data_IF_958577670447
#
_entry.id   IF_958577670447
#
_cell.length_a   1.000
_cell.length_b   1.000
_cell.length_c   1.000
_cell.angle_alpha   90.00
_cell.angle_beta   90.00
_cell.angle_gamma   90.00
#
_symmetry.space_group_name_H-M   'P 1'
#
loop_
_entity.id
_entity.type
_entity.pdbx_description
1 polymer ?
#
# COMPACT_ATOMS: atom_id res chain seq x y z
N UNK A 1 -12.86 6.18 -14.30
CA UNK A 1 -12.00 6.59 -13.35
C UNK A 1 -10.92 5.26 -13.34
N UNK A 2 -9.81 4.90 -13.43
CA UNK A 2 -9.87 3.49 -13.24
C UNK A 2 -8.74 3.48 -12.13
N UNK A 3 -9.45 2.95 -10.77
CA UNK A 3 -8.94 2.42 -9.66
C UNK A 3 -8.08 1.51 -9.83
N UNK A 4 -6.72 1.60 -9.84
CA UNK A 4 -5.91 0.03 -9.43
C UNK A 4 -5.68 -0.26 -7.80
N UNK A 5 -6.07 -1.53 -7.98
CA UNK A 5 -6.26 -2.23 -6.76
C UNK A 5 -4.47 -2.84 -6.64
N UNK A 6 -3.88 -2.29 -5.71
CA UNK A 6 -2.31 -2.75 -5.35
C UNK A 6 -2.47 -3.84 -4.21
N UNK A 7 -1.92 -4.82 -4.25
CA UNK A 7 -1.66 -5.40 -2.77
C UNK A 7 -0.13 -5.67 -2.74
N UNK A 8 0.23 -5.88 -1.71
CA UNK A 8 1.81 -5.79 -1.01
C UNK A 8 1.79 -6.40 0.36
N UNK A 9 3.09 -7.44 0.14
CA UNK A 9 3.58 -7.85 1.50
C UNK A 9 4.76 -7.34 2.25
N UNK A 10 4.91 -7.43 3.31
CA UNK A 10 5.69 -6.66 4.25
C UNK A 10 6.29 -7.70 5.06
N UNK A 11 7.28 -7.46 5.53
CA UNK A 11 8.18 -8.42 6.65
C UNK A 11 7.55 -8.36 8.26
N UNK A 12 7.37 -6.67 8.63
CA UNK A 12 6.78 -6.50 9.94
C UNK A 12 5.42 -5.64 9.43
N UNK A 13 4.54 -5.97 10.49
CA UNK A 13 3.16 -4.90 10.69
C UNK A 13 4.09 -3.19 10.78
N UNK A 14 4.68 -2.80 11.37
CA UNK A 14 5.55 -1.39 11.75
C UNK A 14 5.57 -1.13 9.68
N UNK A 15 6.26 -2.01 9.14
CA UNK A 15 6.42 -1.22 7.23
C UNK A 15 5.06 -1.09 7.11
N UNK A 16 4.11 -1.76 7.28
CA UNK A 16 2.62 -1.49 6.85
C UNK A 16 2.23 -0.54 6.68
N UNK A 17 2.07 -0.23 8.24
CA UNK A 17 1.99 1.07 9.29
C UNK A 17 2.54 2.43 8.47
N UNK A 18 3.73 2.39 8.25
CA UNK A 18 4.22 3.41 7.85
C UNK A 18 3.92 3.70 6.19
N UNK A 19 3.37 2.76 5.38
CA UNK A 19 2.79 2.73 4.21
C UNK A 19 1.77 3.06 4.44
N UNK A 20 0.80 3.06 5.11
CA UNK A 20 -0.83 3.62 5.13
C UNK A 20 -0.64 4.83 5.62
N UNK A 21 0.16 5.63 6.03
CA UNK A 21 0.03 6.94 6.35
C UNK A 21 0.34 8.04 5.01
N UNK A 22 1.32 7.56 4.46
CA UNK A 22 2.01 7.83 2.70
C UNK A 22 0.38 7.39 1.75
N UNK A 23 0.31 6.15 1.64
CA UNK A 23 -1.13 5.88 0.38
C UNK A 23 -1.96 6.22 0.89
N UNK A 24 -2.57 6.70 2.30
CA UNK A 24 -3.61 7.63 2.88
C UNK A 24 -3.79 9.16 1.71
N UNK A 25 -1.93 9.71 2.46
CA UNK A 25 -1.68 11.08 1.73
C UNK A 25 -2.31 10.78 0.44
N UNK A 26 -1.89 10.03 -0.34
CA UNK A 26 -2.18 9.45 -2.07
C UNK A 26 -3.89 9.56 -2.34
N UNK A 27 -4.64 9.36 -1.67
CA UNK A 27 -5.97 9.41 -1.65
C UNK A 27 -6.40 8.25 -2.01
N UNK A 28 -5.76 6.64 -1.36
CA UNK A 28 -5.97 5.39 -1.42
C UNK A 28 -7.28 5.44 -0.82
N UNK A 29 -8.27 4.44 -1.75
CA UNK A 29 -8.91 4.03 -0.91
C UNK A 29 -9.34 2.45 -0.81
N UNK A 30 -9.48 2.26 0.29
CA UNK A 30 -10.30 0.34 0.32
C UNK A 30 -8.95 -0.31 1.09
N UNK A 31 -7.99 0.68 2.34
CA UNK A 31 -6.76 0.10 2.46
C UNK A 31 -7.40 -1.02 3.52
N UNK A 32 -7.00 -2.09 3.56
CA UNK A 32 -6.93 -3.49 4.48
C UNK A 32 -5.85 -3.71 4.72
N UNK A 33 -5.05 -3.84 6.18
CA UNK A 33 -4.29 -4.93 6.49
C UNK A 33 -4.51 -5.96 6.83
N UNK A 34 -3.99 -7.36 6.29
CA UNK A 34 -3.66 -8.80 6.99
C UNK A 34 -2.74 -8.68 8.00
N UNK A 35 -3.15 -8.63 9.30
CA UNK A 35 -2.36 -8.88 10.13
C UNK A 35 -1.78 -10.46 10.55
N UNK A 36 -2.36 -11.60 10.05
CA UNK A 36 -2.04 -12.74 9.66
C UNK A 36 -0.87 -13.13 8.85
N UNK A 37 -1.15 -12.64 7.29
CA UNK A 37 -0.10 -12.29 6.12
C UNK A 37 0.59 -11.54 6.42
N UNK A 38 0.81 -9.83 6.72
CA UNK A 38 1.38 -9.17 6.84
C UNK A 38 1.28 -8.66 5.58
N UNK A 39 0.10 -8.21 5.05
CA UNK A 39 0.04 -7.89 3.60
C UNK A 39 -0.66 -6.78 3.83
N UNK A 40 -0.93 -5.71 3.14
CA UNK A 40 -1.87 -4.54 2.66
C UNK A 40 -2.32 -4.59 1.46
N UNK A 41 -3.04 -4.23 1.66
CA UNK A 41 -4.05 -4.25 0.43
C UNK A 41 -5.37 -3.12 -0.05
N UNK A 42 -4.95 -2.43 -0.85
CA UNK A 42 -5.74 -1.16 -1.30
C UNK A 42 -6.41 -1.09 -2.78
N UNK A 43 -7.07 -0.21 -2.80
CA UNK A 43 -7.66 0.67 -3.99
C UNK A 43 -6.65 1.97 -4.72
N UNK A 44 -5.71 2.34 -5.14
CA UNK A 44 -5.26 3.87 -5.12
C UNK A 44 -5.53 4.36 -7.37
N UNK A 45 -5.64 5.45 -7.31
CA UNK A 45 -5.99 5.94 -8.76
C UNK A 45 -4.82 5.57 -9.56
N UNK A 46 -4.69 4.99 -10.71
CA UNK A 46 -3.35 5.28 -11.92
C UNK A 46 -2.54 6.12 -11.54
N UNK A 47 -2.98 7.09 -11.77
CA UNK A 47 -1.72 8.36 -11.60
C UNK A 47 -1.32 8.47 -10.19
N UNK A 48 -1.46 7.54 -9.25
CA UNK A 48 -0.91 7.41 -7.83
C UNK A 48 -0.51 6.04 -7.57
N UNK A 49 -0.59 5.43 -8.54
CA UNK A 49 -0.12 3.95 -8.39
C UNK A 49 1.45 3.12 -8.22
N UNK A 50 2.11 4.37 -9.60
CA UNK A 50 3.73 4.86 -9.27
C UNK A 50 4.02 5.11 -7.95
N UNK A 51 3.83 6.15 -7.56
CA UNK A 51 4.03 6.72 -6.29
C UNK A 51 3.89 5.43 -4.87
N UNK A 52 2.54 5.12 -5.33
CA UNK A 52 2.12 3.78 -4.33
C UNK A 52 3.19 2.85 -4.13
N UNK A 53 3.70 2.21 -5.22
CA UNK A 53 4.44 1.41 -5.62
C UNK A 53 6.22 1.79 -4.91
N UNK A 54 6.43 2.66 -4.96
CA UNK A 54 7.55 3.57 -4.33
C UNK A 54 7.55 3.34 -2.82
N UNK A 55 6.83 3.90 -2.43
CA UNK A 55 6.13 4.03 -1.36
C UNK A 55 6.34 2.46 -0.21
N UNK A 56 5.62 1.31 -0.84
CA UNK A 56 6.05 -0.16 -0.50
C UNK A 56 7.06 -0.24 -0.62
N UNK A 57 7.82 -0.44 -1.75
CA UNK A 57 9.50 -0.62 -2.18
C UNK A 57 10.58 -0.08 -0.93
N UNK A 58 10.05 1.32 -0.51
CA UNK A 58 10.85 2.16 0.44
C UNK A 58 10.86 1.96 1.68
N UNK A 59 9.39 1.11 2.11
CA UNK A 59 9.10 0.88 3.60
C UNK A 59 9.83 -0.80 3.86
N UNK A 60 10.19 -1.72 2.57
CA UNK A 60 10.49 -2.64 2.74
C UNK A 60 9.45 -3.89 2.11
N UNK A 61 8.44 -3.10 1.62
CA UNK A 61 7.15 -4.18 0.94
C UNK A 61 7.54 -4.14 -0.23
N UNK A 62 7.27 -5.74 -0.58
CA UNK A 62 7.39 -6.43 -1.75
C UNK A 62 5.99 -6.66 -2.47
N UNK A 63 5.38 -5.93 -3.86
CA UNK A 63 4.23 -5.76 -4.74
C UNK A 63 4.21 -6.97 -5.41
#
# INVERSE_FOLDING_TARGET
>A
MSDKGITASFGSPEEALSCISKLQALRAADLQIDHSQLQLTGAVNESAYDQALRVIREAGGSV
#
